data_IF_468940459713
#
_entry.id   IF_468940459713
#
_cell.length_a   1.000
_cell.length_b   1.000
_cell.length_c   1.000
_cell.angle_alpha   90.00
_cell.angle_beta   90.00
_cell.angle_gamma   90.00
#
_symmetry.space_group_name_H-M   'P 1'
#
loop_
_entity.id
_entity.type
_entity.pdbx_description
1 polymer ?
#
# COMPACT_ATOMS: atom_id res chain seq x y z
N UNK A 1 5.50 7.54 -1.64
CA UNK A 1 4.49 7.51 -1.96
C UNK A 1 3.58 7.12 -0.61
N UNK A 2 4.15 6.15 -0.35
CA UNK A 2 3.19 5.31 1.43
C UNK A 2 3.74 6.12 2.18
N UNK A 3 4.54 7.23 2.44
CA UNK A 3 4.44 7.88 3.50
C UNK A 3 3.84 9.04 3.34
N UNK A 4 3.09 9.55 2.40
CA UNK A 4 1.43 10.44 1.88
C UNK A 4 0.17 9.15 2.25
N UNK A 5 0.52 8.28 1.94
CA UNK A 5 -0.69 7.33 2.53
C UNK A 5 -0.88 7.40 3.89
N UNK A 6 0.34 7.02 4.80
CA UNK A 6 0.43 7.38 6.26
C UNK A 6 -0.34 8.37 7.03
N UNK A 7 0.47 9.79 6.39
CA UNK A 7 -0.19 10.87 6.62
C UNK A 7 -1.05 11.25 6.44
N UNK A 8 -1.76 10.85 5.81
CA UNK A 8 -3.64 11.29 5.21
C UNK A 8 -4.66 10.60 5.54
N UNK A 9 -4.06 8.95 5.89
CA UNK A 9 -5.15 8.24 6.57
C UNK A 9 -4.49 6.92 7.52
N UNK A 10 -5.49 6.46 8.75
CA UNK A 10 -5.19 5.34 9.38
C UNK A 10 -4.63 4.37 8.84
N UNK A 11 -4.44 4.01 7.20
CA UNK A 11 -3.83 2.95 6.50
C UNK A 11 -2.54 1.94 7.25
N UNK A 12 -1.94 2.84 8.14
CA UNK A 12 -1.13 1.72 8.73
C UNK A 12 -1.22 1.36 10.01
N UNK A 13 -2.75 1.54 10.40
CA UNK A 13 -3.34 0.33 11.30
C UNK A 13 -3.37 -0.92 10.75
N UNK A 14 -3.95 -0.92 9.62
CA UNK A 14 -3.93 -1.87 8.82
C UNK A 14 -2.68 -2.90 8.87
N UNK A 15 -1.48 -2.27 8.78
CA UNK A 15 0.21 -3.20 8.52
C UNK A 15 -0.09 -3.65 9.35
N UNK A 16 -0.19 -3.12 10.75
CA UNK A 16 0.46 -3.87 12.08
C UNK A 16 -0.66 -4.14 12.86
N UNK A 17 -0.98 -5.10 13.52
CA UNK A 17 -1.88 -5.91 14.23
C UNK A 17 -1.73 -5.67 15.46
N UNK A 18 0.01 -5.46 16.21
CA UNK A 18 -0.31 -5.14 17.42
C UNK A 18 -1.04 -2.93 17.38
N UNK A 19 -1.31 -2.44 16.62
CA UNK A 19 -1.71 -1.35 16.70
C UNK A 19 -2.94 -0.97 16.43
N UNK A 20 -3.40 -1.99 15.94
CA UNK A 20 -5.00 -2.14 15.93
C UNK A 20 -6.28 -2.53 17.09
N UNK A 21 -6.15 -1.72 17.79
CA UNK A 21 -7.43 -2.37 19.02
C UNK A 21 -9.08 -2.39 18.56
N UNK A 22 -9.09 -2.31 17.93
CA UNK A 22 -10.53 -2.14 16.98
C UNK A 22 -11.03 -3.65 16.11
N UNK A 23 -12.36 -3.87 15.92
CA UNK A 23 -12.87 -5.34 15.56
C UNK A 23 -12.27 -4.97 14.09
N UNK A 24 -11.34 -5.74 13.89
CA UNK A 24 -10.57 -6.02 12.62
C UNK A 24 -11.07 -6.01 10.90
N UNK A 25 -10.61 -4.82 10.59
CA UNK A 25 -10.99 -4.87 9.07
C UNK A 25 -10.26 -6.43 8.75
N UNK A 26 -11.13 -6.82 7.76
CA UNK A 26 -10.53 -7.29 6.91
C UNK A 26 -9.25 -7.49 6.43
N UNK A 27 -8.10 -8.93 6.79
CA UNK A 27 -6.93 -8.45 6.55
C UNK A 27 -6.32 -9.65 5.86
N UNK A 28 -5.78 -9.95 4.74
CA UNK A 28 -5.17 -10.83 4.13
C UNK A 28 -3.91 -10.98 3.86
N UNK A 29 -3.16 -11.50 3.55
CA UNK A 29 -1.69 -11.84 3.25
C UNK A 29 -1.72 -12.73 2.31
N UNK A 30 -0.68 -12.68 0.79
CA UNK A 30 -0.69 -13.39 -0.18
C UNK A 30 0.82 -13.84 -0.35
N UNK A 31 1.05 -15.14 0.22
CA UNK A 31 2.45 -15.64 -0.07
C UNK A 31 3.15 -15.38 -1.49
N UNK A 32 4.54 -15.74 -1.78
CA UNK A 32 4.90 -15.69 -2.86
C UNK A 32 4.72 -17.07 -4.28
N UNK A 33 3.91 -17.81 -2.98
CA UNK A 33 3.42 -18.84 -3.83
C UNK A 33 2.03 -19.33 -4.57
N UNK A 34 1.19 -17.50 -4.09
CA UNK A 34 -0.38 -17.15 -4.24
C UNK A 34 -1.00 -18.24 -3.18
N UNK A 35 -0.73 -18.48 -1.82
CA UNK A 35 -1.68 -18.57 -0.77
C UNK A 35 -2.28 -17.49 0.01
N UNK A 36 -3.26 -17.38 -0.11
CA UNK A 36 -4.26 -16.35 0.56
C UNK A 36 -3.89 -16.83 2.22
N UNK A 37 -3.83 -16.00 3.03
CA UNK A 37 -4.16 -16.07 4.42
C UNK A 37 -4.74 -14.92 5.62
N UNK A 38 -5.64 -15.16 6.21
CA UNK A 38 -6.25 -14.38 6.99
C UNK A 38 -5.52 -14.04 7.94
N UNK A 39 -5.15 -13.04 8.23
CA UNK A 39 -4.48 -12.54 9.29
C UNK A 39 -5.10 -12.46 10.54
N UNK A 40 -4.76 -13.53 12.03
CA UNK A 40 -4.98 -13.04 13.20
C UNK A 40 -3.86 -12.18 14.06
N UNK A 41 -4.34 -11.21 14.82
CA UNK A 41 -4.12 -9.83 15.88
C UNK A 41 -1.95 -10.15 16.55
N UNK A 42 -1.45 -11.26 15.63
CA UNK A 42 -0.54 -10.53 16.46
C UNK A 42 0.71 -10.60 15.22
N UNK A 43 0.46 -10.20 14.09
CA UNK A 43 1.43 -10.95 13.13
C UNK A 43 1.54 -9.22 13.01
N UNK A 44 3.12 -9.03 12.69
CA UNK A 44 3.28 -7.34 12.24
C UNK A 44 3.62 -7.80 10.66
N UNK A 45 3.24 -7.23 9.38
CA UNK A 45 3.83 -8.13 7.95
C UNK A 45 4.70 -7.00 7.52
N UNK A 46 4.61 -5.54 8.19
CA UNK A 46 5.98 -5.27 7.91
C UNK A 46 7.53 -5.32 8.32
N UNK A 47 8.15 -5.26 7.32
CA UNK A 47 8.44 -5.07 6.41
C UNK A 47 8.49 -6.64 5.74
N UNK A 48 7.23 -6.32 4.36
CA UNK A 48 6.90 -7.16 3.57
C UNK A 48 8.37 -8.41 2.71
N UNK A 49 7.89 -9.70 2.54
CA UNK A 49 9.02 -10.05 1.62
C UNK A 49 8.53 -10.06 0.08
N UNK A 50 9.56 -10.24 -0.74
CA UNK A 50 9.85 -9.56 -2.00
C UNK A 50 8.25 -10.49 -2.66
N UNK A 51 7.74 -9.35 -3.49
CA UNK A 51 6.42 -10.31 -4.26
C UNK A 51 5.18 -9.99 -3.39
N UNK A 52 5.72 -9.96 -1.87
CA UNK A 52 4.86 -10.21 -1.09
C UNK A 52 3.52 -9.31 -0.82
N UNK A 53 1.84 -9.68 -0.89
CA UNK A 53 0.95 -8.07 -1.14
C UNK A 53 0.38 -8.31 0.28
N UNK A 54 -0.46 -7.39 0.42
CA UNK A 54 -1.21 -7.11 1.70
C UNK A 54 -2.60 -6.55 1.58
N UNK A 55 -4.06 -7.29 1.85
CA UNK A 55 -5.04 -6.48 0.98
C UNK A 55 -5.41 -6.03 2.70
N UNK A 56 -6.20 -4.97 2.44
CA UNK A 56 -6.30 -3.97 3.76
C UNK A 56 -7.91 -3.08 3.39
N UNK A 57 -8.98 -3.44 4.15
CA UNK A 57 -10.39 -2.93 3.68
C UNK A 57 -10.45 -1.63 5.15
N UNK A 58 -11.52 -1.27 5.15
CA UNK A 58 -12.14 -0.48 6.29
C UNK A 58 -10.71 0.74 6.40
N UNK A 59 -10.36 1.56 5.30
CA UNK A 59 -9.04 2.46 5.59
C UNK A 59 -9.98 3.83 5.71
N UNK A 60 -9.67 4.85 6.15
CA UNK A 60 -10.42 6.24 6.54
C UNK A 60 -9.30 7.19 5.92
N UNK A 61 -9.58 7.81 5.19
CA UNK A 61 -8.97 9.15 4.51
C UNK A 61 -9.75 9.77 4.93
N UNK A 62 -8.55 11.09 5.76
CA UNK A 62 -9.37 12.18 6.89
C UNK A 62 -8.09 12.82 6.18
N UNK A 63 -7.31 12.83 5.39
CA UNK A 63 -6.30 14.58 5.50
C UNK A 63 -6.91 14.82 3.77
N UNK A 64 -6.44 16.01 3.70
CA UNK A 64 -5.88 16.03 1.76
C UNK A 64 -4.00 16.23 1.52
N UNK A 65 -4.35 16.33 0.37
CA UNK A 65 -3.03 16.36 -0.50
C UNK A 65 -2.20 17.00 0.50
N UNK A 66 -0.56 16.92 -0.26
CA UNK A 66 0.74 17.87 0.05
C UNK A 66 0.39 19.53 -0.16
N UNK A 67 -0.14 19.78 -1.08
CA UNK A 67 -0.19 21.20 -1.58
C UNK A 67 -1.18 21.54 -0.43
N UNK A 68 -1.84 20.87 0.32
CA UNK A 68 -2.43 22.03 1.44
C UNK A 68 -1.91 21.91 2.63
N UNK A 69 -0.87 21.03 2.66
CA UNK A 69 -0.08 20.97 4.20
C UNK A 69 -0.96 20.03 4.92
N UNK A 70 -1.64 18.82 4.05
CA UNK A 70 -2.76 17.51 5.09
C UNK A 70 -3.53 18.78 5.53
N UNK A 71 -4.36 19.08 5.23
CA UNK A 71 -5.74 19.87 6.10
C UNK A 71 -6.12 18.91 6.27
N UNK A 72 -7.69 18.56 7.30
CA UNK A 72 -8.48 17.72 7.48
C UNK A 72 -9.30 17.83 6.67
N UNK A 73 -10.05 16.96 5.75
CA UNK A 73 -11.07 16.85 5.15
C UNK A 73 -12.92 16.89 5.72
N UNK A 74 -13.33 18.23 5.46
CA UNK A 74 -14.46 18.45 5.61
C UNK A 74 -15.43 17.25 5.51
N UNK A 75 -15.24 16.34 4.37
CA UNK A 75 -16.21 14.49 4.52
C UNK A 75 -14.67 13.76 4.34
N UNK A 76 -14.66 12.87 5.47
CA UNK A 76 -13.48 11.83 4.82
C UNK A 76 -14.28 10.85 4.33
N UNK A 77 -12.95 10.23 3.50
CA UNK A 77 -13.30 8.62 3.01
C UNK A 77 -13.59 7.68 3.90
N UNK A 78 -14.28 6.89 3.73
CA UNK A 78 -14.47 5.80 4.65
C UNK A 78 -14.17 4.28 3.81
N UNK A 79 -14.39 3.74 4.21
CA UNK A 79 -13.87 2.13 3.69
C UNK A 79 -13.26 1.95 2.43
N UNK A 80 -12.49 2.95 2.48
CA UNK A 80 -11.30 2.72 1.38
C UNK A 80 -10.15 1.24 1.28
N UNK A 81 -10.58 0.64 0.27
CA UNK A 81 -9.44 -0.48 0.18
C UNK A 81 -8.08 -0.25 -0.65
N UNK A 82 -7.49 -0.81 -0.07
CA UNK A 82 -5.49 -0.65 -0.81
C UNK A 82 -5.19 -2.47 -0.95
N UNK A 83 -4.43 -2.36 -1.64
CA UNK A 83 -3.63 -3.45 -2.20
C UNK A 83 -1.77 -2.63 -1.82
N UNK A 84 -0.95 -3.13 -1.11
CA UNK A 84 0.13 -2.70 -0.54
C UNK A 84 0.82 -4.00 -1.53
N UNK A 85 2.19 -3.91 -2.21
CA UNK A 85 2.73 -5.06 -3.27
C UNK A 85 4.02 -4.36 -2.93
N UNK A 86 4.76 -5.57 -2.55
CA UNK A 86 6.86 -5.00 -2.39
C UNK A 86 6.88 -5.01 -3.68
N UNK A 87 7.56 -4.13 -4.45
CA UNK A 87 8.27 -4.19 -5.68
C UNK A 87 9.67 -5.19 -5.52
N UNK A 88 10.07 -4.90 -7.00
CA UNK A 88 11.36 -6.23 -6.65
C UNK A 88 12.32 -5.02 -6.32
N UNK A 89 13.35 -5.68 -5.18
CA UNK A 89 14.14 -5.19 -4.38
C UNK A 89 15.19 -4.91 -5.72
N UNK A 90 15.55 -3.88 -5.92
CA UNK A 90 16.94 -3.41 -6.29
C UNK A 90 17.28 -3.67 -8.01
N UNK A 91 15.88 -3.98 -8.78
CA UNK A 91 16.21 -4.30 -10.28
C UNK A 91 17.77 -4.42 -10.84
N UNK A 92 17.61 -5.62 -11.81
CA UNK A 92 19.14 -5.43 -12.51
C UNK A 92 18.46 -4.59 -13.60
N UNK A 93 19.30 -3.25 -13.76
CA UNK A 93 19.44 -2.27 -14.49
C UNK A 93 19.59 -2.43 -15.59
N UNK A 94 19.14 -2.49 -16.82
CA UNK A 94 20.09 -2.79 -18.20
C UNK A 94 20.55 -1.63 -18.68
N UNK A 95 21.58 -1.01 -18.43
CA UNK A 95 22.66 -0.10 -18.80
C UNK A 95 22.21 -0.14 -20.32
N UNK A 96 21.72 0.80 -21.08
CA UNK A 96 21.29 0.89 -22.14
C UNK A 96 20.30 0.80 -23.00
N UNK A 97 19.29 -0.29 -22.09
CA UNK A 97 17.92 -0.23 -22.64
C UNK A 97 16.79 0.42 -22.69
N UNK A 98 16.87 1.54 -22.93
CA UNK A 98 15.40 2.50 -23.54
C UNK A 98 13.95 1.86 -23.83
N UNK A 99 13.83 0.65 -23.97
CA UNK A 99 13.13 0.31 -24.46
C UNK A 99 11.70 0.27 -23.58
N UNK A 100 11.49 -0.02 -22.49
CA UNK A 100 10.64 0.71 -21.25
C UNK A 100 10.73 2.14 -21.20
N UNK A 101 11.61 3.23 -21.71
CA UNK A 101 11.55 5.02 -21.72
C UNK A 101 10.97 5.33 -23.16
N UNK A 102 10.90 4.53 -23.44
CA UNK A 102 10.17 5.10 -25.23
C UNK A 102 8.65 4.99 -25.44
N UNK A 103 8.29 6.33 -25.56
CA UNK A 103 6.85 6.89 -25.52
C UNK A 103 6.46 6.09 -27.08
N UNK A 104 5.09 5.00 -26.94
CA UNK A 104 4.83 4.99 -27.88
C UNK A 104 3.91 5.62 -28.90
N UNK A 105 4.29 7.07 -28.96
CA UNK A 105 4.14 8.36 -30.06
C UNK A 105 5.24 9.19 -30.55
N UNK A 106 6.26 7.81 -30.46
CA UNK A 106 6.85 8.52 -31.52
C UNK A 106 7.51 7.22 -32.70
N UNK A 107 6.82 7.12 -33.38
CA UNK A 107 6.10 6.16 -34.68
C UNK A 107 5.40 6.72 -35.21
N UNK A 108 4.93 7.55 -36.13
CA UNK A 108 4.19 8.06 -37.07
C UNK A 108 4.56 6.72 -38.62
#
# INVERSE_FOLDING_TARGET
QEENLFRRSNYYLSLDAELDDTKQPERYWCTAKGEEQMLRTNESMYSMDEFGTIYASGITVFRNTEDTGYAYLEQPLYDVRSIALAAYKQPELKRNDTSLLTDKNAMG
#
